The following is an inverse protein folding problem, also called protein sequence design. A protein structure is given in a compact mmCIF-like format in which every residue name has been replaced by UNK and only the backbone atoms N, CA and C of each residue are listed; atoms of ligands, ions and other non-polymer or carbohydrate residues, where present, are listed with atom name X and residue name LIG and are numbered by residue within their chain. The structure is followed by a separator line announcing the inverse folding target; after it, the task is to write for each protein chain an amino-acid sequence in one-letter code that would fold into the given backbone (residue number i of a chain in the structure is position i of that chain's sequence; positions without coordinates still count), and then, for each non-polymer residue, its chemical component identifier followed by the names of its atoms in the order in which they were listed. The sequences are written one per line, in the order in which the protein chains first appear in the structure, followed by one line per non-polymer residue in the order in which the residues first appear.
data_IF_951106319643
#
_entry.id   IF_951106319643
#
_cell.length_a   1.000
_cell.length_b   1.000
_cell.length_c   1.000
_cell.angle_alpha   90.00
_cell.angle_beta   90.00
_cell.angle_gamma   90.00
#
_symmetry.space_group_name_H-M   'P 1'
#
loop_
_entity.id
_entity.type
_entity.pdbx_description
1 polymer ?
#
# COMPACT_ATOMS: atom_id res chain seq x y z
N UNK A 1 9.27 -15.08 -17.77
CA UNK A 1 7.46 -15.26 -17.60
C UNK A 1 6.80 -16.48 -18.04
N UNK A 2 5.97 -17.05 -17.80
CA UNK A 2 5.31 -17.68 -18.46
C UNK A 2 4.80 -17.06 -19.80
N UNK A 3 4.87 -17.79 -20.74
CA UNK A 3 3.82 -17.46 -22.23
C UNK A 3 2.65 -16.39 -21.86
N UNK A 4 2.26 -15.39 -21.75
CA UNK A 4 0.93 -14.85 -22.07
C UNK A 4 0.45 -14.41 -20.31
N UNK A 5 1.52 -14.44 -19.34
CA UNK A 5 0.91 -13.86 -18.31
C UNK A 5 1.47 -12.32 -17.92
N UNK A 6 0.45 -11.83 -17.43
CA UNK A 6 0.90 -10.04 -17.30
C UNK A 6 2.12 -9.81 -16.23
N UNK A 7 2.09 -11.12 -15.00
CA UNK A 7 3.08 -10.77 -14.27
C UNK A 7 4.02 -11.87 -14.22
N UNK A 8 5.37 -12.03 -13.64
CA UNK A 8 6.23 -12.77 -12.95
C UNK A 8 5.20 -13.76 -11.92
N UNK A 9 5.61 -14.92 -11.91
CA UNK A 9 4.92 -16.22 -10.90
C UNK A 9 5.25 -15.30 -9.63
N UNK A 10 4.55 -15.96 -8.57
CA UNK A 10 4.98 -15.38 -6.91
C UNK A 10 5.51 -16.74 -6.36
N UNK A 11 6.27 -16.68 -5.57
CA UNK A 11 7.22 -17.66 -5.00
C UNK A 11 7.14 -17.49 -3.38
N UNK A 12 7.01 -18.58 -2.73
CA UNK A 12 7.05 -18.80 -1.47
C UNK A 12 7.88 -19.61 -0.78
N UNK A 13 8.95 -19.34 0.26
CA UNK A 13 10.38 -20.26 0.87
C UNK A 13 9.59 -21.20 2.00
N UNK A 14 10.49 -21.66 2.77
CA UNK A 14 10.05 -22.41 3.43
C UNK A 14 9.41 -21.73 4.55
N UNK A 15 8.48 -22.88 5.57
CA UNK A 15 7.75 -22.20 6.71
C UNK A 15 8.46 -22.02 7.98
N UNK A 16 8.34 -20.38 8.74
CA UNK A 16 8.84 -20.07 9.59
C UNK A 16 8.89 -20.49 11.06
N UNK A 17 9.56 -20.94 11.76
CA UNK A 17 9.00 -21.36 13.34
C UNK A 17 8.76 -20.29 14.15
N UNK A 18 7.44 -20.80 14.62
CA UNK A 18 7.24 -19.19 15.42
C UNK A 18 8.13 -18.90 17.03
N UNK A 19 8.04 -17.59 16.87
CA UNK A 19 8.85 -17.25 18.43
C UNK A 19 7.92 -17.54 19.58
N UNK A 20 8.32 -18.54 20.94
CA UNK A 20 7.65 -18.66 21.79
C UNK A 20 8.33 -17.45 22.83
N UNK A 21 6.82 -17.15 23.16
CA UNK A 21 6.83 -15.97 24.42
C UNK A 21 6.18 -16.34 25.65
N UNK A 22 6.62 -16.57 26.93
CA UNK A 22 6.19 -17.60 28.01
C UNK A 22 4.83 -16.75 28.62
N UNK A 23 4.71 -15.84 28.57
CA UNK A 23 3.70 -15.26 28.49
C UNK A 23 2.73 -13.80 28.38
N UNK A 24 1.38 -13.74 28.40
CA UNK A 24 0.80 -12.90 27.85
C UNK A 24 1.82 -11.24 27.93
N UNK A 25 2.46 -10.83 29.10
CA UNK A 25 3.08 -10.15 29.66
C UNK A 25 4.63 -9.81 28.83
N UNK A 26 5.22 -10.85 28.59
CA UNK A 26 6.33 -10.63 27.82
C UNK A 26 5.79 -10.56 26.11
N UNK A 27 4.73 -11.01 25.81
CA UNK A 27 4.03 -10.52 24.40
C UNK A 27 3.75 -8.91 24.47
N UNK A 28 3.46 -8.34 25.37
CA UNK A 28 3.34 -7.27 25.39
C UNK A 28 4.00 -6.24 24.89
N UNK A 29 5.66 -6.82 25.60
CA UNK A 29 6.80 -5.96 25.81
C UNK A 29 7.23 -6.35 24.74
N UNK A 30 7.36 -7.47 23.72
CA UNK A 30 7.59 -7.65 22.60
C UNK A 30 6.64 -6.70 21.10
N UNK A 31 5.66 -6.36 21.31
CA UNK A 31 4.28 -5.76 20.85
C UNK A 31 4.39 -4.42 21.16
N UNK A 32 4.94 -3.90 22.02
CA UNK A 32 4.70 -2.68 22.40
C UNK A 32 6.81 -1.40 21.37
N UNK A 33 7.30 -2.48 21.74
CA UNK A 33 8.78 -2.66 20.97
C UNK A 33 8.60 -2.67 19.45
N UNK A 34 7.85 -2.87 19.18
CA UNK A 34 7.59 -3.91 17.65
C UNK A 34 6.82 -2.39 17.00
N UNK A 35 5.84 -2.31 17.77
CA UNK A 35 4.56 -1.14 17.63
C UNK A 35 5.42 0.54 17.41
N UNK A 36 6.30 0.58 18.30
CA UNK A 36 7.09 1.73 18.23
C UNK A 36 8.36 2.20 17.55
N UNK A 37 8.46 0.57 16.92
CA UNK A 37 9.04 0.92 15.29
C UNK A 37 8.66 1.11 14.14
N UNK A 38 7.31 0.72 14.27
CA UNK A 38 6.22 1.06 13.01
C UNK A 38 5.90 2.61 13.57
N UNK A 39 5.31 2.71 14.59
CA UNK A 39 5.51 4.27 14.49
C UNK A 39 6.40 5.22 14.15
N UNK A 40 7.66 5.05 13.79
CA UNK A 40 8.73 5.63 13.92
C UNK A 40 8.56 5.37 12.66
N UNK A 41 8.89 4.78 11.86
CA UNK A 41 8.63 3.97 10.25
C UNK A 41 7.94 5.34 9.60
N UNK A 42 6.60 5.32 10.23
CA UNK A 42 5.48 5.83 9.25
C UNK A 42 5.50 7.56 9.86
N UNK A 43 6.17 8.02 10.37
CA UNK A 43 6.33 9.31 10.72
C UNK A 43 7.69 9.88 10.09
N UNK A 44 8.77 8.97 9.71
CA UNK A 44 10.01 9.27 8.51
C UNK A 44 9.58 9.28 7.09
N UNK A 45 8.84 8.33 7.16
CA UNK A 45 8.21 8.27 5.79
C UNK A 45 6.98 7.82 5.03
N UNK A 46 6.80 8.61 4.06
CA UNK A 46 5.56 8.93 3.38
C UNK A 46 5.45 7.59 2.38
N UNK A 47 4.02 7.66 1.99
CA UNK A 47 3.73 6.32 1.25
C UNK A 47 3.82 7.24 -0.30
N UNK A 48 4.18 6.37 -1.16
CA UNK A 48 4.49 7.22 -2.39
C UNK A 48 5.12 6.10 -3.61
N UNK A 49 3.09 5.74 -4.03
CA UNK A 49 3.76 4.94 -5.27
C UNK A 49 3.62 5.94 -6.77
N UNK A 50 3.13 7.53 -6.46
CA UNK A 50 3.71 8.41 -7.32
C UNK A 50 5.07 8.71 -7.90
N UNK A 51 5.64 8.13 -6.87
CA UNK A 51 7.63 8.52 -7.24
C UNK A 51 7.82 7.00 -8.44
N UNK A 52 7.83 5.99 -8.04
CA UNK A 52 8.01 5.29 -8.62
C UNK A 52 6.80 4.79 -10.40
N UNK A 53 6.10 5.02 -10.17
CA UNK A 53 5.09 5.57 -11.81
C UNK A 53 5.78 6.79 -11.93
N UNK A 54 6.42 8.27 -11.56
CA UNK A 54 7.32 9.03 -12.72
C UNK A 54 8.35 8.50 -13.31
N UNK A 55 9.28 8.07 -12.39
CA UNK A 55 10.30 6.90 -12.44
C UNK A 55 10.81 5.75 -13.76
N UNK A 56 9.23 5.13 -13.91
CA UNK A 56 8.29 4.14 -14.34
C UNK A 56 8.26 4.57 -15.77
N UNK A 57 7.88 5.86 -16.06
CA UNK A 57 7.58 6.77 -17.48
C UNK A 57 8.80 7.61 -17.67
N UNK A 58 9.22 8.27 -17.04
CA UNK A 58 10.64 8.91 -17.52
C UNK A 58 11.67 7.53 -17.84
N UNK A 59 11.85 6.61 -17.38
CA UNK A 59 12.47 5.64 -17.97
C UNK A 59 12.15 4.79 -18.97
N UNK A 60 10.87 4.74 -19.13
CA UNK A 60 10.17 4.47 -20.48
C UNK A 60 10.86 5.49 -21.97
N UNK A 61 10.14 6.40 -21.34
CA UNK A 61 10.82 7.52 -22.57
C UNK A 61 11.89 7.95 -22.61
N UNK A 62 12.72 7.29 -21.89
CA UNK A 62 14.45 7.44 -21.80
C UNK A 62 15.05 6.19 -22.76
N UNK A 63 13.97 5.43 -22.86
CA UNK A 63 14.73 3.72 -23.67
C UNK A 63 14.37 4.13 -24.71
N UNK A 64 13.59 4.73 -25.48
CA UNK A 64 13.02 5.21 -26.86
C UNK A 64 12.26 3.80 -27.44
N UNK A 65 11.69 2.95 -26.42
CA UNK A 65 10.87 1.58 -26.72
C UNK A 65 9.09 2.60 -26.94
N UNK A 66 8.24 1.67 -27.90
CA UNK A 66 7.10 2.49 -28.29
C UNK A 66 6.28 1.38 -27.23
N UNK A 67 6.30 0.00 -26.94
CA UNK A 67 5.73 -0.98 -26.52
C UNK A 67 5.93 -1.07 -24.91
N UNK A 68 5.21 -0.15 -24.16
CA UNK A 68 5.31 -0.18 -22.96
C UNK A 68 5.36 -1.73 -21.96
N UNK A 69 4.28 -2.74 -22.23
CA UNK A 69 4.51 -3.91 -22.00
C UNK A 69 5.93 -4.90 -22.51
N UNK A 70 6.52 -3.82 -23.21
CA UNK A 70 8.30 -4.76 -23.37
C UNK A 70 8.81 -4.37 -22.55
N UNK A 71 8.95 -2.93 -22.20
CA UNK A 71 9.66 -2.16 -21.23
C UNK A 71 9.46 -2.55 -19.63
N UNK A 72 7.91 -2.38 -19.82
CA UNK A 72 7.66 -3.22 -18.33
C UNK A 72 8.18 -4.90 -18.27
N UNK A 73 8.14 -5.49 -18.99
CA UNK A 73 9.14 -6.70 -18.62
C UNK A 73 10.38 -6.74 -18.44
N UNK A 74 11.46 -5.89 -19.02
CA UNK A 74 12.48 -5.76 -18.67
C UNK A 74 12.78 -4.96 -17.16
N UNK A 75 11.40 -3.78 -17.00
CA UNK A 75 11.88 -2.74 -15.78
C UNK A 75 12.24 -3.62 -14.73
N UNK A 76 13.24 -3.10 -14.02
CA UNK A 76 13.37 -3.73 -12.24
C UNK A 76 12.62 -2.53 -11.47
N UNK A 77 11.73 -2.76 -10.49
CA UNK A 77 11.41 -1.41 -9.92
C UNK A 77 12.27 -1.19 -8.40
N UNK A 78 13.19 0.24 -9.01
CA UNK A 78 13.84 0.64 -7.49
C UNK A 78 12.87 0.61 -6.27
N UNK A 79 13.62 0.01 -5.03
CA UNK A 79 13.18 0.49 -3.86
C UNK A 79 13.81 1.17 -3.35
N UNK A 80 13.33 2.84 -3.15
CA UNK A 80 14.62 3.80 -2.41
C UNK A 80 13.48 4.45 -1.54
N UNK A 81 14.21 4.86 -0.26
CA UNK A 81 13.95 5.38 0.89
C UNK A 81 12.74 7.10 0.43
N UNK A 82 12.68 7.84 -0.68
CA UNK A 82 12.22 8.69 -1.58
C UNK A 82 10.56 7.82 -1.62
N UNK A 83 10.56 6.88 -2.26
CA UNK A 83 9.49 6.20 -3.26
C UNK A 83 9.00 4.87 -2.64
N UNK A 84 8.55 4.91 -1.69
CA UNK A 84 8.17 3.64 -0.50
C UNK A 84 7.06 3.32 -0.98
N UNK A 85 6.71 2.37 -1.88
CA UNK A 85 5.20 1.65 -1.18
C UNK A 85 5.15 0.82 -0.29
N UNK A 86 4.17 -0.21 -0.34
CA UNK A 86 3.94 -1.35 0.91
C UNK A 86 5.30 -2.36 0.76
N UNK A 87 5.59 -2.42 -0.23
CA UNK A 87 7.47 -3.16 -0.29
C UNK A 87 8.35 -2.53 0.12
N UNK A 88 8.23 -1.39 -0.20
CA UNK A 88 9.67 -0.69 0.19
C UNK A 88 9.84 -0.05 1.86
N UNK A 89 7.98 0.07 2.66
CA UNK A 89 8.07 0.21 3.47
C UNK A 89 8.19 -0.98 4.35
N UNK A 90 7.74 -2.19 3.97
CA UNK A 90 7.81 -3.16 4.53
C UNK A 90 9.57 -4.06 4.68
N UNK A 91 10.38 -3.89 3.54
CA UNK A 91 11.40 -3.90 3.99
C UNK A 91 12.46 -2.87 4.57
N UNK A 92 12.43 -2.11 4.93
CA UNK A 92 12.28 -1.14 5.68
C UNK A 92 12.27 -1.11 7.13
N UNK A 93 10.76 -2.01 7.65
CA UNK A 93 10.29 -2.72 8.30
C UNK A 93 11.03 -3.13 9.15
N UNK A 94 11.32 -4.37 8.44
CA UNK A 94 11.90 -5.73 8.87
C UNK A 94 13.79 -5.32 9.24
N UNK A 95 14.59 -4.23 8.38
CA UNK A 95 15.37 -3.60 8.68
C UNK A 95 15.52 -3.20 10.03
N UNK A 96 14.61 -2.18 10.24
CA UNK A 96 14.52 -1.79 11.78
C UNK A 96 14.35 -2.67 13.02
N UNK A 97 13.46 -3.55 12.57
CA UNK A 97 12.91 -4.42 13.49
C UNK A 97 14.39 -5.27 14.09
N UNK A 98 15.05 -5.85 13.10
CA UNK A 98 16.24 -6.62 13.24
C UNK A 98 17.63 -5.64 14.04
N UNK A 99 17.37 -4.34 14.84
CA UNK A 99 17.81 -3.76 15.77
C UNK A 99 17.26 -4.47 17.09
N UNK A 100 16.49 -4.92 17.61
CA UNK A 100 15.64 -5.17 18.41
C UNK A 100 16.17 -6.90 18.99
N UNK A 101 16.95 -7.80 17.98
CA UNK A 101 17.40 -8.89 18.68
C UNK A 101 17.83 -9.15 19.89
N UNK A 102 18.64 -8.45 19.77
CA UNK A 102 19.22 -7.86 21.12
C UNK A 102 18.48 -8.40 22.73
N UNK A 103 17.13 -7.74 22.24
CA UNK A 103 16.38 -7.95 23.47
C UNK A 103 15.15 -9.08 22.87
N UNK A 104 14.80 -9.45 22.01
CA UNK A 104 14.12 -10.39 21.85
C UNK A 104 15.21 -11.68 20.46
N UNK A 105 15.48 -12.54 21.31
CA UNK A 105 16.46 -13.22 20.61
C UNK A 105 15.80 -14.13 19.53
N UNK A 106 16.11 -14.16 18.31
CA UNK A 106 16.02 -14.95 17.01
C UNK A 106 14.33 -13.88 16.54
N UNK A 107 14.30 -12.95 16.57
CA UNK A 107 13.13 -12.52 16.41
C UNK A 107 13.38 -11.98 14.43
N UNK A 108 14.76 -11.58 14.37
CA UNK A 108 15.50 -11.07 12.88
C UNK A 108 14.92 -12.43 11.97
N UNK A 109 15.55 -13.65 12.07
CA UNK A 109 14.98 -15.03 11.50
C UNK A 109 13.91 -15.29 11.35
N UNK A 110 12.63 -15.03 12.30
CA UNK A 110 11.29 -15.16 12.21
C UNK A 110 10.31 -14.69 11.87
N UNK A 111 10.85 -13.35 11.62
CA UNK A 111 10.45 -12.09 10.80
C UNK A 111 10.05 -12.05 9.36
N UNK A 112 9.19 -12.38 8.77
CA UNK A 112 8.90 -12.29 7.05
C UNK A 112 8.22 -11.29 6.62
N UNK A 113 8.24 -11.56 5.20
CA UNK A 113 6.90 -10.79 4.13
C UNK A 113 6.12 -12.03 3.47
N UNK A 114 4.74 -11.29 4.34
CA UNK A 114 3.68 -12.13 3.55
C UNK A 114 2.65 -11.26 2.19
N UNK A 115 2.37 -12.08 1.50
CA UNK A 115 1.78 -11.76 0.47
C UNK A 115 0.29 -11.87 0.85
N UNK A 116 -0.30 -10.36 0.33
CA UNK A 116 -2.05 -10.25 0.03
C UNK A 116 -2.56 -10.26 -1.29
N UNK A 117 -3.75 -10.65 -0.99
CA UNK A 117 -4.75 -10.72 -2.08
C UNK A 117 -6.10 -9.56 -1.26
N UNK A 118 -6.24 -8.45 -2.30
CA UNK A 118 -7.66 -7.82 -1.48
C UNK A 118 -8.60 -7.92 -2.61
N UNK A 119 -10.08 -7.62 -2.39
CA UNK A 119 -11.31 -8.06 -3.13
C UNK A 119 -11.55 -9.16 -3.38
N UNK A 120 -11.60 -10.23 -2.54
CA UNK A 120 -11.94 -11.40 -2.12
C UNK A 120 -13.63 -11.84 -2.34
N UNK A 121 -14.26 -12.00 -2.68
CA UNK A 121 -15.60 -12.73 -2.89
C UNK A 121 -15.90 -13.94 -2.12
N UNK A 122 -15.28 -14.96 -2.39
CA UNK A 122 -15.46 -15.94 -2.11
C UNK A 122 -14.20 -16.48 -1.30
N UNK A 123 -14.40 -15.96 -0.16
CA UNK A 123 -13.44 -15.94 0.84
C UNK A 123 -13.00 -17.94 1.48
N UNK A 124 -13.99 -18.09 1.66
CA UNK A 124 -14.26 -19.77 1.82
C UNK A 124 -13.71 -20.74 1.34
N UNK A 125 -13.85 -20.47 -0.53
CA UNK A 125 -13.59 -21.11 -1.61
C UNK A 125 -12.06 -20.94 -1.50
N UNK A 126 -11.67 -19.60 -1.93
CA UNK A 126 -10.32 -19.43 -1.81
C UNK A 126 -9.12 -19.75 -0.74
N UNK A 127 -9.56 -19.91 0.67
CA UNK A 127 -8.67 -19.95 1.72
C UNK A 127 -8.45 -21.59 1.88
N UNK A 128 -9.09 -22.58 0.90
CA UNK A 128 -8.78 -24.03 1.08
C UNK A 128 -7.93 -24.92 0.89
N UNK A 129 -7.06 -23.70 -0.15
CA UNK A 129 -5.71 -24.65 -0.61
C UNK A 129 -4.95 -23.76 -0.66
N UNK A 130 -3.41 -23.87 -0.79
CA UNK A 130 -2.45 -22.86 -0.94
C UNK A 130 -2.25 -21.94 -2.02
N UNK A 131 -2.42 -20.85 -2.32
CA UNK A 131 -2.30 -19.40 -3.49
C UNK A 131 -1.96 -20.37 -5.03
N UNK A 132 -2.88 -20.35 -5.74
CA UNK A 132 -2.21 -20.92 -6.96
C UNK A 132 -1.21 -20.10 -7.83
N UNK A 133 -0.12 -20.00 -8.04
CA UNK A 133 0.96 -19.19 -9.15
C UNK A 133 0.32 -18.88 -10.52
N UNK A 134 -0.65 -19.28 -10.88
CA UNK A 134 -0.98 -18.92 -12.09
C UNK A 134 -2.31 -17.64 -12.02
N UNK A 135 -2.93 -18.06 -10.95
CA UNK A 135 -4.54 -17.40 -11.02
C UNK A 135 -4.17 -15.79 -10.06
N UNK A 136 -3.09 -16.16 -9.08
CA UNK A 136 -2.63 -15.43 -8.02
C UNK A 136 -2.03 -14.00 -8.70
N UNK A 137 -2.50 -12.60 -8.44
CA UNK A 137 -1.79 -11.26 -8.47
C UNK A 137 -1.38 -10.51 -7.50
N UNK A 138 -1.08 -10.97 -6.15
CA UNK A 138 -0.51 -10.37 -4.75
C UNK A 138 -0.25 -8.94 -4.94
N UNK A 139 -1.49 -8.18 -4.86
CA UNK A 139 -1.00 -6.98 -4.47
C UNK A 139 -0.86 -6.06 -3.95
N UNK A 140 -0.46 -6.39 -2.83
CA UNK A 140 -0.23 -6.21 -1.12
C UNK A 140 1.10 -7.15 -0.23
N UNK A 141 1.65 -6.60 0.55
CA UNK A 141 2.78 -7.06 1.00
C UNK A 141 2.64 -6.42 2.41
N UNK A 142 2.64 -7.11 3.80
CA UNK A 142 2.53 -6.82 5.12
C UNK A 142 3.76 -7.61 5.85
N UNK A 143 4.48 -7.33 7.14
CA UNK A 143 5.39 -8.02 7.74
C UNK A 143 4.75 -9.08 8.48
N UNK A 144 5.03 -10.06 8.91
CA UNK A 144 4.07 -11.22 9.65
C UNK A 144 5.49 -12.18 10.60
N UNK A 145 5.02 -12.52 11.86
CA UNK A 145 5.64 -12.78 12.74
C UNK A 145 4.85 -14.06 12.91
N UNK A 146 5.14 -15.36 13.34
CA UNK A 146 4.90 -16.54 13.78
C UNK A 146 5.06 -16.59 15.72
N UNK A 147 3.84 -16.26 16.04
CA UNK A 147 4.29 -15.96 17.37
C UNK A 147 3.47 -17.51 18.73
N UNK A 148 3.70 -17.98 19.65
CA UNK A 148 3.58 -19.19 20.04
C UNK A 148 3.36 -17.94 21.99
N UNK A 149 2.09 -17.58 22.56
CA UNK A 149 2.07 -16.55 23.79
C UNK A 149 1.48 -17.68 24.54
N UNK A 150 2.39 -18.19 25.77
CA UNK A 150 1.91 -18.92 26.87
C UNK A 150 1.71 -20.48 26.00
N UNK A 151 2.19 -20.71 25.20
CA UNK A 151 2.05 -21.86 24.35
C UNK A 151 0.64 -21.77 23.35
N UNK A 152 -0.11 -20.61 23.11
CA UNK A 152 -1.06 -20.29 22.48
C UNK A 152 -1.01 -20.42 20.71
N UNK A 153 -0.82 -20.47 19.70
CA UNK A 153 -0.42 -20.26 18.53
C UNK A 153 -0.85 -18.96 18.00
N UNK A 154 -0.47 -18.00 17.49
CA UNK A 154 -0.64 -16.73 17.14
C UNK A 154 -0.23 -16.21 15.81
N UNK A 155 -0.42 -15.19 15.51
CA UNK A 155 0.34 -14.01 14.45
C UNK A 155 0.69 -12.57 14.87
N UNK A 156 1.76 -12.26 14.58
CA UNK A 156 1.80 -10.66 15.13
C UNK A 156 1.75 -10.05 13.29
N UNK A 157 1.29 -9.40 13.11
CA UNK A 157 1.26 -8.94 11.74
C UNK A 157 1.76 -7.08 11.76
N UNK A 158 2.20 -6.45 11.03
CA UNK A 158 2.48 -5.30 10.74
C UNK A 158 2.52 -4.74 9.37
N UNK A 159 1.49 -3.92 8.77
CA UNK A 159 1.12 -3.03 7.80
C UNK A 159 1.01 -1.72 7.68
N UNK A 160 2.97 -1.49 7.05
CA UNK A 160 2.92 -0.03 7.10
C UNK A 160 2.29 0.67 5.74
N UNK A 161 2.17 -0.23 4.32
CA UNK A 161 1.61 -0.17 4.08
C UNK A 161 0.27 0.53 3.75
N UNK A 162 -0.30 -0.14 4.73
CA UNK A 162 -1.80 0.67 4.75
C UNK A 162 -1.52 1.56 5.82
N UNK A 163 -0.50 1.67 6.52
CA UNK A 163 0.27 2.72 7.67
C UNK A 163 -1.22 2.40 8.92
N UNK A 164 -0.79 1.18 9.32
CA UNK A 164 -1.50 0.75 10.29
C UNK A 164 -0.17 0.66 11.50
N UNK A 165 -0.36 2.10 12.36
CA UNK A 165 0.44 2.46 13.23
C UNK A 165 0.62 1.42 14.58
N UNK A 166 -0.25 0.36 14.62
CA UNK A 166 -0.13 -0.98 15.41
C UNK A 166 0.24 -2.14 14.95
N UNK A 167 0.52 -2.98 16.11
CA UNK A 167 0.81 -4.26 16.19
C UNK A 167 -0.96 -5.01 16.01
N UNK A 168 -1.04 -5.47 14.82
CA UNK A 168 -2.20 -6.61 14.71
C UNK A 168 -1.72 -8.40 15.35
N UNK A 169 -2.32 -8.53 16.59
CA UNK A 169 -2.25 -9.63 16.73
C UNK A 169 -3.48 -10.96 17.01
N UNK A 170 -3.17 -12.29 15.67
CA UNK A 170 -4.52 -12.47 15.36
C UNK A 170 -4.13 -14.15 16.00
N UNK A 171 -4.84 -14.43 17.35
CA UNK A 171 -4.63 -15.43 17.98
C UNK A 171 -5.38 -16.74 17.56
N UNK A 172 -5.22 -17.78 17.18
CA UNK A 172 -5.89 -18.88 16.71
C UNK A 172 -7.46 -19.23 17.69
N UNK A 173 -7.24 -18.60 18.81
CA UNK A 173 -8.65 -19.14 19.76
C UNK A 173 -9.31 -17.67 20.08
N UNK A 174 -8.69 -16.48 18.82
CA UNK A 174 -9.34 -15.01 19.31
C UNK A 174 -9.57 -14.70 20.64
N UNK A 175 -8.77 -15.37 21.98
CA UNK A 175 -8.41 -14.72 23.01
C UNK A 175 -7.79 -13.51 22.72
N UNK A 176 -7.46 -12.97 23.93
CA UNK A 176 -6.38 -11.73 24.36
C UNK A 176 -5.27 -12.42 24.48
N UNK A 177 -3.89 -12.03 23.94
CA UNK A 177 -4.02 -10.57 23.13
C UNK A 177 -4.59 -10.33 22.29
N UNK A 178 -5.56 -11.63 21.35
CA UNK A 178 -5.87 -11.36 19.89
C UNK A 178 -6.39 -9.75 19.83
N UNK A 179 -6.43 -8.97 18.98
CA UNK A 179 -6.56 -7.47 17.97
C UNK A 179 -7.83 -7.51 17.83
N UNK A 180 -9.25 -7.33 18.19
CA UNK A 180 -10.17 -7.32 17.36
C UNK A 180 -10.46 -6.42 16.63
N UNK A 181 -11.88 -5.95 16.33
CA UNK A 181 -12.45 -4.60 15.79
C UNK A 181 -11.51 -3.20 15.96
N UNK A 182 -10.67 -2.43 15.06
CA UNK A 182 -10.61 -1.33 15.30
C UNK A 182 -10.34 -0.57 14.32
N UNK A 183 -11.05 0.92 15.08
CA UNK A 183 -10.71 1.97 13.89
C UNK A 183 -9.89 2.10 13.26
N UNK A 184 -9.43 2.32 12.21
CA UNK A 184 -7.88 2.81 11.14
C UNK A 184 -7.95 4.39 10.58
N UNK A 185 -9.75 4.72 10.72
CA UNK A 185 -9.74 6.21 10.45
C UNK A 185 -10.97 6.30 10.80
N UNK A 186 -11.57 7.50 11.03
CA UNK A 186 -12.37 8.10 11.96
C UNK A 186 -12.75 9.44 11.19
N UNK A 187 -13.27 10.09 10.13
CA UNK A 187 -13.75 11.41 9.64
C UNK A 187 -15.01 11.27 9.65
N UNK A 188 -15.15 12.76 9.58
CA UNK A 188 -17.09 12.96 9.97
C UNK A 188 -17.89 12.59 8.88
N UNK A 189 -17.81 12.05 8.03
CA UNK A 189 -18.27 11.37 6.89
C UNK A 189 -18.39 9.72 6.75
N UNK A 190 -16.72 9.58 6.76
CA UNK A 190 -16.30 8.23 6.69
C UNK A 190 -15.51 7.41 8.02
N UNK A 191 -15.65 6.53 8.28
CA UNK A 191 -15.18 5.62 9.34
C UNK A 191 -15.14 4.72 8.56
N UNK A 192 -13.81 4.24 8.71
CA UNK A 192 -13.22 2.74 8.41
C UNK A 192 -12.72 2.33 9.67
N UNK A 193 -13.05 0.75 9.74
CA UNK A 193 -12.76 -0.24 10.71
C UNK A 193 -11.96 -1.45 10.41
N UNK A 194 -11.04 -2.06 10.64
CA UNK A 194 -10.08 -3.50 10.60
C UNK A 194 -10.48 -4.35 11.52
N UNK A 195 -10.62 -5.85 10.92
CA UNK A 195 -10.34 -6.80 11.72
C UNK A 195 -9.73 -8.06 10.85
N UNK A 196 -8.68 -8.68 11.75
CA UNK A 196 -8.16 -9.34 11.46
C UNK A 196 -8.52 -11.14 11.94
N UNK A 197 -8.68 -12.26 11.36
CA UNK A 197 -8.91 -13.52 11.78
C UNK A 197 -8.33 -14.25 11.16
N UNK A 198 -7.56 -15.34 11.95
CA UNK A 198 -7.73 -16.68 11.38
C UNK A 198 -8.26 -17.49 10.25
N UNK A 199 -8.12 -18.09 9.04
CA UNK A 199 -8.83 -18.85 8.19
C UNK A 199 -8.89 -19.95 8.96
N UNK A 200 -9.70 -20.93 8.58
CA UNK A 200 -9.57 -22.66 8.84
C UNK A 200 -8.54 -22.83 8.06
N UNK A 201 -7.99 -23.64 8.81
CA UNK A 201 -6.87 -24.66 8.48
C UNK A 201 -5.28 -23.58 8.64
N UNK A 202 -5.44 -22.53 9.16
CA UNK A 202 -4.05 -21.65 9.74
C UNK A 202 -3.25 -21.09 8.56
N UNK A 203 -3.51 -21.33 7.63
CA UNK A 203 -2.81 -20.83 6.72
C UNK A 203 -3.15 -19.19 6.35
N UNK A 204 -4.24 -18.64 6.10
CA UNK A 204 -4.26 -17.89 5.77
C UNK A 204 -5.26 -16.82 6.90
N UNK A 205 -4.75 -15.52 6.88
CA UNK A 205 -5.52 -14.42 7.60
C UNK A 205 -6.81 -13.73 6.56
N UNK A 206 -7.66 -13.82 7.27
CA UNK A 206 -9.27 -13.29 6.57
C UNK A 206 -8.82 -11.60 7.11
N UNK A 207 -8.64 -10.59 6.64
CA UNK A 207 -8.61 -9.14 6.82
C UNK A 207 -9.97 -8.37 6.17
N UNK A 208 -10.94 -7.92 7.19
CA UNK A 208 -12.24 -7.34 6.83
C UNK A 208 -11.84 -5.96 6.89
N UNK A 209 -12.24 -5.36 5.91
CA UNK A 209 -12.37 -3.76 6.09
C UNK A 209 -13.63 -3.36 6.15
N UNK A 210 -14.57 -3.00 7.19
CA UNK A 210 -15.99 -2.02 7.42
C UNK A 210 -15.81 -1.00 6.60
N UNK A 211 -16.00 -0.36 5.88
CA UNK A 211 -16.47 1.29 5.48
C UNK A 211 -17.64 1.97 5.62
N UNK A 212 -17.97 2.80 7.02
CA UNK A 212 -19.37 3.43 7.49
C UNK A 212 -19.43 4.97 6.80
N UNK A 213 -20.02 5.07 5.28
CA UNK A 213 -19.99 6.22 4.81
C UNK A 213 -21.34 7.37 4.63
N UNK A 214 -21.81 8.52 5.63
CA UNK A 214 -22.66 8.74 5.72
C UNK A 214 -23.74 7.53 6.10
N UNK A 215 -23.83 6.77 7.33
CA UNK A 215 -24.47 6.19 7.60
C UNK A 215 -24.76 4.92 7.02
N UNK A 216 -23.76 5.02 6.03
CA UNK A 216 -24.32 3.32 4.96
C UNK A 216 -22.72 2.44 5.64
N UNK A 217 -23.17 1.27 5.55
CA UNK A 217 -22.24 0.20 5.67
C UNK A 217 -21.60 -0.80 4.87
N UNK A 218 -20.35 -1.13 4.22
CA UNK A 218 -19.80 -1.91 3.87
C UNK A 218 -18.66 -2.53 3.76
N UNK A 219 -18.63 -4.06 3.61
CA UNK A 219 -17.39 -4.72 3.88
C UNK A 219 -17.19 -5.12 2.55
N UNK A 220 -15.72 -4.75 2.53
CA UNK A 220 -14.66 -5.65 1.49
C UNK A 220 -13.50 -6.79 2.45
N UNK A 221 -13.40 -7.65 1.49
CA UNK A 221 -12.44 -8.71 2.42
C UNK A 221 -11.44 -8.89 1.64
N UNK A 222 -10.14 -8.79 2.14
CA UNK A 222 -8.69 -9.25 1.89
C UNK A 222 -8.45 -10.51 2.81
N UNK A 223 -7.33 -11.08 1.59
CA UNK A 223 -6.92 -12.67 2.32
C UNK A 223 -5.18 -12.42 2.30
N UNK A 224 -4.55 -12.51 3.82
CA UNK A 224 -2.97 -12.80 3.65
C UNK A 224 -2.45 -14.09 3.83
N UNK A 225 -1.88 -14.51 2.79
CA UNK A 225 -1.03 -15.68 3.08
C UNK A 225 0.19 -16.18 3.61
N UNK A 226 -0.31 -16.47 4.99
CA UNK A 226 1.09 -16.03 5.90
C UNK A 226 1.72 -17.44 6.47
N UNK A 227 1.27 -18.48 5.59
CA UNK A 227 1.85 -19.72 5.59
C UNK A 227 3.63 -19.95 5.59
N UNK A 228 3.62 -19.38 4.47
CA UNK A 228 5.27 -18.86 4.15
C UNK A 228 5.69 -17.69 3.50
N UNK A 229 7.03 -17.41 4.27
CA UNK A 229 7.97 -16.64 3.67
C UNK A 229 7.82 -15.93 1.97
N UNK A 230 6.99 -14.72 1.84
CA UNK A 230 6.79 -14.55 0.15
C UNK A 230 8.17 -13.73 -0.31
N UNK A 231 8.34 -14.86 -1.36
CA UNK A 231 9.91 -14.01 -1.96
C UNK A 231 10.55 -13.27 -2.88
N UNK A 232 9.63 -13.01 -3.32
CA UNK A 232 9.41 -11.97 -4.50
C UNK A 232 8.41 -10.84 -4.44
N UNK A 233 8.40 -10.29 -3.16
CA UNK A 233 7.90 -8.59 -3.11
C UNK A 233 7.98 -7.63 -4.63
N UNK A 234 9.23 -7.54 -4.79
CA UNK A 234 9.71 -6.41 -5.64
C UNK A 234 9.14 -7.09 -6.98
N UNK A 235 9.67 -8.17 -7.59
CA UNK A 235 8.95 -8.48 -8.89
C UNK A 235 7.58 -8.41 -9.17
N UNK A 236 7.15 -9.34 -8.27
CA UNK A 236 5.40 -9.19 -7.73
C UNK A 236 4.94 -8.16 -7.67
N UNK A 237 4.59 -7.76 -6.83
CA UNK A 237 3.86 -6.85 -6.18
C UNK A 237 4.63 -5.54 -5.86
N UNK A 238 5.55 -4.70 -6.08
CA UNK A 238 6.02 -3.38 -6.62
C UNK A 238 5.72 -3.65 -7.98
N UNK A 239 6.26 -3.98 -8.92
CA UNK A 239 5.82 -4.42 -10.27
C UNK A 239 4.55 -4.31 -10.46
N UNK A 240 3.24 -4.66 -10.31
CA UNK A 240 1.92 -4.35 -10.20
C UNK A 240 1.54 -3.32 -9.73
N UNK A 241 2.07 -2.57 -8.37
CA UNK A 241 2.28 -1.39 -8.35
C UNK A 241 2.64 -0.18 -9.38
N UNK A 242 3.41 -0.12 -10.29
CA UNK A 242 3.91 0.52 -11.39
C UNK A 242 2.67 0.92 -12.45
N UNK A 243 1.64 -0.06 -12.52
CA UNK A 243 0.45 -0.18 -13.47
C UNK A 243 -0.74 -0.01 -12.96
N UNK A 244 -1.41 -0.60 -11.61
CA UNK A 244 -2.05 -0.20 -10.87
C UNK A 244 -2.51 0.89 -10.98
N UNK A 245 -4.15 1.36 -11.24
CA UNK A 245 -4.39 2.88 -11.70
C UNK A 245 -4.99 3.78 -10.95
N UNK A 246 -4.37 3.36 -9.62
CA UNK A 246 -4.72 4.48 -8.40
C UNK A 246 -3.61 4.72 -7.85
N UNK A 247 -3.40 6.01 -7.48
CA UNK A 247 -2.36 6.59 -6.94
C UNK A 247 -1.89 7.84 -6.01
N UNK A 248 -1.06 7.06 -5.04
CA UNK A 248 -1.51 8.44 -3.91
C UNK A 248 0.08 8.83 -3.48
N UNK A 249 0.56 9.62 -2.99
CA UNK A 249 1.35 10.73 -1.96
C UNK A 249 0.90 10.79 -0.45
N UNK A 250 1.44 10.08 0.27
CA UNK A 250 0.34 10.55 1.54
C UNK A 250 1.60 10.27 2.41
N UNK A 251 1.45 11.40 3.53
CA UNK A 251 1.98 11.57 4.46
C UNK A 251 0.73 11.35 6.09
N UNK A 252 1.95 10.67 7.24
CA UNK A 252 0.85 10.47 8.20
C UNK A 252 1.37 10.36 9.70
N UNK A 253 0.27 10.75 10.37
CA UNK A 253 0.99 11.00 12.06
C UNK A 253 1.35 9.50 12.63
N UNK A 254 2.03 9.42 13.80
CA UNK A 254 2.32 8.61 14.85
C UNK A 254 1.58 7.40 14.98
N UNK A 255 0.26 8.08 14.70
CA UNK A 255 -0.97 6.84 15.16
C UNK A 255 -1.40 6.41 13.50
N UNK A 256 -0.79 6.63 12.61
CA UNK A 256 -1.16 6.35 11.05
C UNK A 256 -2.56 7.51 10.32
N UNK A 257 -2.60 8.50 10.97
CA UNK A 257 -3.63 9.41 10.67
C UNK A 257 -2.83 10.44 9.20
N UNK A 258 -3.93 10.65 8.54
CA UNK A 258 -3.71 11.17 7.20
C UNK A 258 -3.21 12.81 7.87
N UNK A 259 -2.13 12.83 7.31
CA UNK A 259 -1.39 14.68 7.54
C UNK A 259 -1.75 15.44 6.00
N UNK A 260 -0.89 14.98 5.37
CA UNK A 260 -1.21 15.82 4.06
C UNK A 260 -1.05 14.68 2.93
N UNK A 261 -1.27 14.70 1.32
CA UNK A 261 -1.08 14.18 0.30
C UNK A 261 -1.95 14.29 -0.55
N UNK A 262 -1.70 13.69 -1.80
CA UNK A 262 -2.19 13.34 -3.35
C UNK A 262 -2.86 12.08 -3.67
N UNK A 263 -4.04 12.41 -4.27
CA UNK A 263 -4.48 10.71 -4.76
C UNK A 263 -5.40 11.54 -6.32
N UNK A 264 -4.85 10.43 -6.75
CA UNK A 264 -6.02 10.37 -8.05
C UNK A 264 -6.30 8.93 -9.14
N UNK A 265 -6.56 8.74 -10.04
CA UNK A 265 -6.91 7.98 -10.67
C UNK A 265 -6.63 8.16 -12.05
N UNK A 266 -6.00 7.10 -13.07
CA UNK A 266 -5.58 7.25 -13.96
C UNK A 266 -6.98 6.71 -14.95
N UNK A 267 -7.77 7.18 -16.25
CA UNK A 267 -8.44 6.83 -16.65
C UNK A 267 -8.00 6.72 -18.44
N UNK A 268 -8.87 5.78 -18.92
CA UNK A 268 -9.02 5.98 -20.38
C UNK A 268 -9.18 7.77 -21.24
N UNK A 269 -10.50 8.08 -20.19
CA UNK A 269 -11.10 9.21 -20.51
C UNK A 269 -10.67 10.35 -19.91
N UNK A 270 -9.44 10.37 -19.55
CA UNK A 270 -8.81 11.06 -18.60
C UNK A 270 -9.38 12.71 -19.41
N UNK A 271 -8.68 13.38 -20.48
CA UNK A 271 -8.94 14.23 -21.20
C UNK A 271 -10.62 14.76 -20.93
N UNK A 272 -11.53 13.80 -21.46
CA UNK A 272 -12.84 14.16 -21.79
C UNK A 272 -14.01 13.80 -20.86
N UNK A 273 -13.63 13.41 -20.26
CA UNK A 273 -14.90 13.04 -18.84
C UNK A 273 -15.46 14.02 -18.35
N UNK A 274 -17.03 14.78 -18.80
CA UNK A 274 -18.20 14.79 -18.27
C UNK A 274 -18.68 13.57 -17.04
N UNK A 275 -18.59 14.01 -15.63
CA UNK A 275 -19.13 12.36 -14.60
C UNK A 275 -17.62 11.35 -14.40
N UNK A 276 -17.39 11.25 -13.12
CA UNK A 276 -16.79 10.12 -12.69
C UNK A 276 -15.10 9.70 -13.70
N UNK A 277 -14.70 10.24 -14.31
CA UNK A 277 -13.56 9.97 -14.79
C UNK A 277 -13.16 11.27 -14.86
N UNK A 278 -12.05 11.95 -13.90
CA UNK A 278 -11.71 13.39 -13.76
C UNK A 278 -10.48 13.55 -13.95
N UNK A 279 -9.58 14.46 -15.24
CA UNK A 279 -8.16 14.90 -15.42
C UNK A 279 -7.44 15.54 -14.23
N UNK A 280 -7.97 15.27 -12.93
CA UNK A 280 -8.02 16.17 -11.53
C UNK A 280 -7.14 15.12 -10.24
N UNK A 281 -6.64 15.55 -9.68
CA UNK A 281 -5.89 15.28 -7.86
C UNK A 281 -6.96 15.44 -7.25
N UNK A 282 -6.81 15.15 -5.82
CA UNK A 282 -7.16 15.64 -4.99
C UNK A 282 -5.87 15.87 -3.84
N UNK A 283 -5.83 17.09 -3.60
CA UNK A 283 -4.91 17.27 -2.84
C UNK A 283 -5.46 17.34 -1.41
N UNK A 284 -4.88 17.11 0.22
CA UNK A 284 -5.34 17.76 1.45
C UNK A 284 -4.15 18.05 2.28
N UNK A 285 -4.50 18.60 3.14
CA UNK A 285 -3.56 18.90 4.00
C UNK A 285 -4.31 19.46 5.54
N UNK A 286 -3.75 19.80 6.48
CA UNK A 286 -4.33 19.78 7.76
C UNK A 286 -4.12 21.40 8.35
N UNK A 287 -5.35 21.86 8.93
CA UNK A 287 -5.21 23.51 9.53
C UNK A 287 -6.12 23.02 10.39
N UNK A 288 -5.36 23.36 12.03
CA UNK A 288 -5.54 23.76 13.02
C UNK A 288 -6.82 22.32 13.11
N UNK A 289 -5.65 21.17 12.79
CA UNK A 289 -6.24 19.74 12.91
C UNK A 289 -7.26 19.62 12.48
N UNK A 290 -7.97 20.25 11.31
CA UNK A 290 -8.64 19.89 10.68
C UNK A 290 -8.57 19.46 8.40
N UNK A 291 -9.01 18.35 8.55
CA UNK A 291 -8.42 17.91 6.84
C UNK A 291 -8.78 18.97 6.31
N UNK A 292 -8.38 19.72 4.70
CA UNK A 292 -8.80 20.95 4.04
C UNK A 292 -8.74 19.61 2.99
N UNK A 293 -9.67 19.63 2.24
CA UNK A 293 -9.81 18.78 1.03
C UNK A 293 -10.01 19.63 -0.59
N UNK A 294 -9.31 19.91 -1.64
CA UNK A 294 -9.28 20.02 -2.60
C UNK A 294 -9.36 19.26 -3.88
N UNK A 295 -10.05 19.54 -5.15
CA UNK A 295 -10.16 18.84 -6.40
C UNK A 295 -9.27 19.98 -6.97
N UNK A 296 -7.91 19.25 -8.29
CA UNK A 296 -7.42 20.50 -8.77
C UNK A 296 -6.92 19.43 -10.21
N UNK A 297 -7.48 20.25 -11.08
CA UNK A 297 -7.24 20.20 -12.45
C UNK A 297 -5.54 19.78 -12.94
N UNK A 298 -5.43 18.94 -13.44
CA UNK A 298 -4.26 19.09 -13.71
C UNK A 298 -3.65 19.81 -15.33
N UNK A 299 -4.58 19.92 -15.98
CA UNK A 299 -4.69 21.58 -17.11
C UNK A 299 -3.74 22.52 -16.61
N UNK A 300 -3.97 22.74 -15.08
CA UNK A 300 -2.97 23.63 -14.35
C UNK A 300 -2.11 24.03 -14.41
N UNK A 301 -1.17 22.61 -14.38
CA UNK A 301 0.05 22.07 -14.85
C UNK A 301 0.84 22.02 -16.10
N UNK A 302 -0.32 21.55 -17.05
CA UNK A 302 0.79 22.03 -18.36
C UNK A 302 1.04 23.11 -18.91
N UNK A 303 0.13 24.08 -18.90
CA UNK A 303 0.00 25.42 -19.53
C UNK A 303 0.85 26.40 -18.42
N UNK A 304 1.97 26.61 -18.74
CA UNK A 304 2.53 27.94 -17.71
C UNK A 304 2.12 28.89 -17.75
N UNK A 305 1.67 29.08 -19.25
CA UNK A 305 1.01 30.66 -19.53
C UNK A 305 -0.68 30.59 -19.07
N UNK A 306 -1.12 30.06 -18.25
CA UNK A 306 -2.38 29.87 -18.16
C UNK A 306 -2.38 30.34 -16.94
N UNK A 307 -1.10 30.23 -15.92
CA UNK A 307 -1.62 29.94 -14.91
C UNK A 307 -2.42 31.98 -14.27
N UNK A 308 -3.43 31.86 -13.94
CA UNK A 308 -4.34 32.93 -13.70
C UNK A 308 -3.96 33.07 -12.36
N UNK A 309 -4.09 35.12 -12.39
CA UNK A 309 -4.19 35.43 -11.37
C UNK A 309 -4.75 35.07 -10.00
N UNK A 310 -6.24 34.60 -10.25
CA UNK A 310 -7.20 34.13 -9.17
C UNK A 310 -6.76 32.90 -8.66
N UNK A 311 -5.54 32.12 -8.86
CA UNK A 311 -5.43 31.07 -8.40
C UNK A 311 -4.36 30.75 -7.24
N UNK A 312 -4.17 31.89 -6.36
CA UNK A 312 -3.49 31.92 -5.24
C UNK A 312 -3.90 30.78 -4.05
N UNK A 313 -4.76 30.97 -4.00
CA UNK A 313 -5.51 30.60 -2.76
C UNK A 313 -4.75 28.46 -2.74
N UNK A 314 -4.66 28.10 -4.46
CA UNK A 314 -4.97 26.70 -4.40
C UNK A 314 -3.16 26.58 -4.67
N UNK A 315 -2.76 27.84 -4.78
CA UNK A 315 -1.01 27.66 -4.87
C UNK A 315 -0.36 27.49 -3.44
N UNK A 316 -0.79 28.17 -2.77
CA UNK A 316 -0.83 28.46 -1.23
C UNK A 316 -0.89 27.09 -0.18
N UNK A 317 -2.41 26.44 -0.96
CA UNK A 317 -3.13 24.84 -0.44
C UNK A 317 -1.85 23.73 -0.55
N UNK A 318 -0.88 24.09 -2.19
CA UNK A 318 -0.15 23.22 -2.70
C UNK A 318 1.36 22.95 -2.04
N UNK A 319 1.48 24.86 -1.72
CA UNK A 319 2.80 24.70 -0.55
C UNK A 319 2.94 23.82 0.20
N UNK A 320 1.58 24.73 1.38
CA UNK A 320 1.81 24.09 2.57
C UNK A 320 1.24 22.19 2.10
N UNK A 321 0.55 22.03 1.86
CA UNK A 321 0.42 20.57 0.99
C UNK A 321 2.21 19.96 0.92
N UNK A 322 2.92 20.18 0.22
CA UNK A 322 4.44 20.32 0.34
C UNK A 322 4.80 20.35 1.34
N UNK A 323 5.07 21.05 2.45
CA UNK A 323 5.77 21.37 3.20
C UNK A 323 5.14 20.04 4.17
N UNK A 324 3.86 19.77 4.19
CA UNK A 324 3.29 18.53 5.08
C UNK A 324 3.72 17.43 5.02
N UNK A 325 4.25 17.36 3.56
CA UNK A 325 4.56 16.28 3.48
C UNK A 325 6.15 16.09 3.53
N UNK A 326 6.73 17.19 4.16
CA UNK A 326 8.29 17.00 4.37
C UNK A 326 8.82 17.65 3.03
N UNK A 327 8.05 17.56 1.96
CA UNK A 327 9.15 18.46 0.78
C UNK A 327 9.04 19.57 0.46
N UNK A 328 10.86 19.96 0.23
CA UNK A 328 11.23 20.69 -0.52
C UNK A 328 10.64 22.33 -1.07
N UNK A 329 10.41 23.13 -0.60
CA UNK A 329 9.98 24.50 -1.78
C UNK A 329 9.82 23.97 -3.23
N UNK A 330 8.45 24.26 -3.79
CA UNK A 330 7.99 24.20 -5.22
C UNK A 330 7.98 22.76 -5.54
N UNK A 331 8.93 21.43 -4.85
CA UNK A 331 9.20 20.19 -5.17
C UNK A 331 7.46 19.75 -5.56
N UNK A 332 6.74 19.53 -4.41
CA UNK A 332 5.54 19.41 -4.98
C UNK A 332 4.89 19.68 -6.60
N UNK A 333 4.71 20.86 -6.45
CA UNK A 333 4.67 21.49 -7.78
C UNK A 333 5.00 21.11 -8.65
N UNK A 334 6.56 20.70 -9.05
CA UNK A 334 7.18 20.57 -10.26
C UNK A 334 6.91 18.74 -9.83
N UNK A 335 6.34 17.64 -8.98
CA UNK A 335 5.99 16.84 -9.41
C UNK A 335 4.23 16.15 -9.99
N UNK A 336 3.80 17.63 -9.70
CA UNK A 336 2.40 17.71 -9.85
C UNK A 336 2.48 18.18 -11.90
N UNK A 337 3.63 19.06 -11.95
CA UNK A 337 3.37 19.04 -13.61
C UNK A 337 4.31 17.82 -14.12
N UNK A 338 4.80 17.15 -13.31
CA UNK A 338 5.29 15.65 -14.10
C UNK A 338 4.30 14.52 -14.63
N UNK A 339 3.47 14.64 -13.41
CA UNK A 339 2.50 14.29 -13.57
C UNK A 339 1.73 14.29 -14.78
N UNK A 340 1.21 15.52 -14.34
CA UNK A 340 0.23 16.20 -15.64
C UNK A 340 0.78 16.12 -16.88
N UNK A 341 2.28 15.87 -17.25
CA UNK A 341 2.76 15.21 -18.72
C UNK A 341 2.62 14.10 -18.74
N UNK A 342 2.55 13.44 -17.35
CA UNK A 342 2.50 11.68 -17.83
C UNK A 342 1.06 11.60 -18.11
N UNK A 343 -0.13 12.08 -17.41
CA UNK A 343 -1.30 11.84 -17.49
C UNK A 343 -1.97 12.21 -18.86
N UNK A 344 -1.34 13.28 -19.50
CA UNK A 344 -1.30 13.80 -20.76
C UNK A 344 -0.61 13.10 -21.67
N UNK A 345 0.07 12.06 -22.00
CA UNK A 345 -0.06 11.02 -23.11
C UNK A 345 -0.91 10.35 -22.54
N UNK A 346 -1.00 10.10 -23.71
CA UNK A 346 -2.33 9.36 -24.19
C UNK A 346 -2.00 7.82 -24.55
N UNK A 347 -0.57 7.59 -25.41
CA UNK A 347 -0.01 6.33 -25.64
C UNK A 347 0.39 5.65 -24.45
N UNK A 348 1.20 6.42 -23.57
CA UNK A 348 1.42 5.83 -22.49
C UNK A 348 0.16 4.90 -21.67
N UNK A 349 -0.62 6.14 -21.60
CA UNK A 349 -1.68 5.38 -20.59
C UNK A 349 -2.22 4.92 -21.07
N UNK A 350 -3.00 4.88 -21.95
CA UNK A 350 -3.59 3.21 -22.86
C UNK A 350 -3.06 2.67 -22.44
N UNK A 351 -1.77 1.78 -23.03
CA UNK A 351 -0.94 1.01 -22.67
C UNK A 351 -0.62 0.29 -21.09
N UNK A 352 -0.73 1.78 -20.42
CA UNK A 352 -0.44 1.26 -18.83
C UNK A 352 -1.57 0.59 -18.47
N UNK A 353 -3.38 1.13 -19.00
CA UNK A 353 -4.10 0.52 -18.69
C UNK A 353 -4.73 -0.55 -19.06
N UNK A 354 -4.07 -0.44 -20.21
CA UNK A 354 -4.15 -2.43 -20.77
C UNK A 354 -3.18 -3.27 -20.18
N UNK A 355 -2.06 -3.21 -19.71
CA UNK A 355 -1.34 -3.85 -18.49
C UNK A 355 -2.44 -4.32 -17.31
N UNK A 356 -2.31 -3.31 -16.87
CA UNK A 356 -3.32 -3.30 -15.67
C UNK A 356 -4.42 -4.17 -15.55
N UNK A 357 -5.42 -3.74 -16.90
CA UNK A 357 -6.67 -4.69 -17.01
C UNK A 357 -5.77 -6.70 -17.25
N UNK A 358 -5.08 -6.34 -18.09
CA UNK A 358 -4.72 -7.76 -18.29
C UNK A 358 -4.54 -8.63 -17.26
N UNK A 359 -3.67 -7.63 -16.21
CA UNK A 359 -3.79 -8.71 -14.80
C UNK A 359 -4.80 -8.79 -13.81
N UNK A 360 -5.33 -7.57 -14.20
CA UNK A 360 -7.32 -8.04 -13.03
C UNK A 360 -7.89 -9.23 -13.93
N UNK A 361 -7.89 -9.44 -15.00
CA UNK A 361 -8.40 -10.30 -15.62
C UNK A 361 -7.93 -12.43 -15.41
N UNK A 362 -6.65 -12.17 -15.03
CA UNK A 362 -5.88 -13.05 -13.84
C UNK A 362 -6.61 -13.65 -12.76
N UNK A 363 -6.65 -12.27 -11.78
CA UNK A 363 -7.09 -12.27 -11.09
C UNK A 363 -9.07 -12.69 -10.89
N UNK A 364 -9.57 -12.05 -11.67
CA UNK A 364 -11.39 -12.91 -11.55
C UNK A 364 -11.28 -14.02 -11.39
N UNK A 365 -10.71 -15.09 -11.79
CA UNK A 365 -10.70 -16.44 -11.81
C UNK A 365 -10.58 -16.68 -10.43
N UNK A 366 -10.08 -15.88 -9.01
CA UNK A 366 -10.15 -16.69 -7.60
C UNK A 366 -11.02 -16.64 -6.92
#
# INVERSE_FOLDING_TARGET
WPKGHPLPLPSWGSPKLALSVPSVEQYEDLASNVELTVQQLLQAHNYNSVGNLLRFFEGFRASGDSNLGHFYRSYLPPITPEHYTCVGLALELLRRLSTLETKFPGLTSRLYLASCEESIEDVDSYVREEPCKTSVEKEHVLVALRVEVAGRPGMLLLDPGYHIARVITVMADNLYPHTGWFTQSDEPHCRKEYQYTLATGGKYIVWRDRETRNGLESISTAVIYASRPFLCPVTVTERRNLVYNFRSLLSRDTKGHLIAGIYFKITDNARKAVDNGSFSFTAFHQVNGNTMRMKVDFNKYLDIQQKSSNDARTDAAIALCGQQLGLPAGRLEAILTDLATLVADDSFRVQLLGINQDINDVACDN
#
